data_IF_128602789154
#
_entry.id   IF_128602789154
#
_cell.length_a   1.000
_cell.length_b   1.000
_cell.length_c   1.000
_cell.angle_alpha   90.00
_cell.angle_beta   90.00
_cell.angle_gamma   90.00
#
_symmetry.space_group_name_H-M   'P 1'
#
loop_
_entity.id
_entity.type
_entity.pdbx_description
1 polymer ?
#
# COMPACT_ATOMS: atom_id res chain seq x y z
N UNK A 1 -49.43 15.64 32.52
CA UNK A 1 -49.36 13.72 32.07
C UNK A 1 -47.56 13.75 31.18
N UNK A 2 -46.88 13.99 32.20
CA UNK A 2 -45.49 13.66 31.59
C UNK A 2 -44.93 12.19 32.23
N UNK A 3 -45.01 11.20 31.55
CA UNK A 3 -44.38 10.67 32.52
C UNK A 3 -44.12 8.85 31.67
N UNK A 4 -44.61 8.86 30.40
CA UNK A 4 -44.34 7.25 29.83
C UNK A 4 -43.21 7.42 28.59
N UNK A 5 -42.55 8.43 28.34
CA UNK A 5 -41.41 8.52 27.25
C UNK A 5 -40.40 8.28 28.07
N UNK A 6 -40.02 8.67 29.18
CA UNK A 6 -38.34 8.76 30.51
C UNK A 6 -38.69 6.92 30.72
N UNK A 7 -39.39 6.27 30.59
CA UNK A 7 -39.59 5.05 31.44
C UNK A 7 -38.99 4.14 29.85
N UNK A 8 -39.16 4.46 28.71
CA UNK A 8 -39.17 3.75 27.52
C UNK A 8 -37.61 3.75 27.62
N UNK A 9 -37.35 4.93 27.32
CA UNK A 9 -35.50 5.05 26.79
C UNK A 9 -34.91 4.59 28.05
N UNK A 10 -35.09 4.50 29.25
CA UNK A 10 -34.23 4.45 30.39
C UNK A 10 -34.48 2.44 30.40
N UNK A 11 -35.52 1.81 29.81
CA UNK A 11 -35.67 0.03 29.79
C UNK A 11 -34.62 0.15 28.45
N UNK A 12 -34.58 0.66 27.41
CA UNK A 12 -33.88 0.46 25.94
C UNK A 12 -32.46 0.11 26.47
N UNK A 13 -32.06 1.46 26.64
CA UNK A 13 -30.66 1.92 27.09
C UNK A 13 -30.15 0.67 28.17
N UNK A 14 -30.72 0.41 29.06
CA UNK A 14 -30.49 -1.03 29.95
C UNK A 14 -30.58 -2.31 29.10
N UNK A 15 -31.21 -2.67 28.08
CA UNK A 15 -31.31 -4.15 27.55
C UNK A 15 -29.97 -3.33 26.44
N UNK A 16 -29.74 -2.04 25.98
CA UNK A 16 -28.76 -2.12 24.98
C UNK A 16 -27.24 -2.41 25.72
N UNK A 17 -27.39 -2.03 27.02
CA UNK A 17 -25.93 -2.25 27.70
C UNK A 17 -25.86 -3.59 28.22
N UNK A 18 -27.14 -4.49 28.69
CA UNK A 18 -27.37 -5.94 28.90
C UNK A 18 -26.42 -6.24 27.32
N UNK A 19 -26.65 -6.50 26.67
CA UNK A 19 -26.63 -7.22 25.31
C UNK A 19 -25.09 -6.93 25.08
N UNK A 20 -24.46 -5.84 25.15
CA UNK A 20 -23.36 -5.33 25.05
C UNK A 20 -22.45 -6.20 25.92
N UNK A 21 -22.27 -6.06 27.24
CA UNK A 21 -22.13 -6.87 28.43
C UNK A 21 -22.20 -8.04 28.28
N UNK A 22 -23.03 -8.78 27.44
CA UNK A 22 -22.68 -10.68 27.24
C UNK A 22 -21.91 -10.89 25.87
N UNK A 23 -22.28 -9.65 25.08
CA UNK A 23 -21.48 -10.01 23.93
C UNK A 23 -19.64 -10.31 24.34
N UNK A 24 -19.64 -9.43 25.03
CA UNK A 24 -18.24 -8.67 25.76
C UNK A 24 -18.09 -9.95 26.34
N UNK A 25 -18.70 -10.55 26.90
CA UNK A 25 -18.74 -11.82 28.09
C UNK A 25 -18.17 -13.16 26.89
N UNK A 26 -18.67 -13.53 26.20
CA UNK A 26 -18.86 -14.11 25.30
C UNK A 26 -17.60 -14.36 24.31
N UNK A 27 -17.31 -13.17 23.79
CA UNK A 27 -16.09 -13.09 23.52
C UNK A 27 -14.43 -13.25 24.12
N UNK A 28 -14.36 -12.51 25.26
CA UNK A 28 -13.45 -13.30 26.32
C UNK A 28 -13.60 -14.87 26.70
N UNK A 29 -14.50 -15.50 26.19
CA UNK A 29 -14.20 -16.97 26.36
C UNK A 29 -13.96 -17.55 25.05
N UNK A 30 -13.74 -17.80 23.70
CA UNK A 30 -13.35 -17.64 22.50
C UNK A 30 -11.84 -16.91 22.33
N UNK A 31 -11.72 -16.29 23.01
CA UNK A 31 -10.28 -16.53 22.92
C UNK A 31 -8.94 -17.45 23.30
N UNK A 32 -8.20 -18.15 22.37
CA UNK A 32 -7.61 -19.31 22.41
C UNK A 32 -6.49 -18.88 23.60
N UNK A 33 -5.93 -20.40 24.27
CA UNK A 33 -5.21 -20.12 25.55
C UNK A 33 -3.95 -18.85 25.15
N UNK A 34 -3.32 -19.21 24.25
CA UNK A 34 -2.18 -18.44 23.59
C UNK A 34 -2.08 -16.98 23.42
N UNK A 35 -3.32 -15.99 23.37
CA UNK A 35 -3.62 -14.91 23.76
C UNK A 35 -4.01 -14.09 25.17
N UNK A 36 -4.38 -15.60 25.98
CA UNK A 36 -4.46 -15.14 27.29
C UNK A 36 -3.45 -14.70 28.32
N UNK A 37 -2.38 -15.50 27.72
CA UNK A 37 -0.90 -15.09 28.39
C UNK A 37 -0.13 -13.73 28.09
N UNK A 38 -0.62 -13.17 27.66
CA UNK A 38 0.26 -11.96 27.49
C UNK A 38 -0.56 -10.53 27.96
N UNK A 39 -1.85 -11.14 28.96
CA UNK A 39 -2.23 -10.32 29.31
C UNK A 39 -2.00 -9.61 31.42
N UNK A 40 -1.24 -10.80 31.55
CA UNK A 40 -0.81 -10.82 32.85
C UNK A 40 0.74 -11.27 33.12
N UNK A 41 1.39 -10.15 32.40
CA UNK A 41 2.94 -9.82 33.03
C UNK A 41 3.51 -8.44 32.78
N UNK A 42 4.56 -8.64 34.68
CA UNK A 42 5.40 -7.39 35.25
C UNK A 42 5.77 -6.90 33.62
N UNK A 43 6.55 -5.51 34.15
CA UNK A 43 7.23 -5.48 32.96
C UNK A 43 8.32 -5.74 32.56
N UNK A 44 8.74 -6.86 31.78
CA UNK A 44 9.84 -7.41 30.72
C UNK A 44 10.67 -6.24 30.10
N UNK A 45 11.70 -6.38 30.07
CA UNK A 45 12.72 -5.49 29.26
C UNK A 45 12.31 -5.36 28.16
N UNK A 46 12.17 -4.11 27.37
CA UNK A 46 11.42 -4.02 26.01
C UNK A 46 12.39 -4.97 24.85
N UNK A 47 11.68 -5.47 24.20
CA UNK A 47 12.17 -6.40 23.14
C UNK A 47 13.01 -5.40 22.06
N UNK A 48 13.96 -5.66 21.97
CA UNK A 48 15.25 -4.93 21.04
C UNK A 48 14.18 -4.81 19.63
N UNK A 49 13.63 -4.01 19.04
CA UNK A 49 13.00 -3.78 18.09
C UNK A 49 12.95 -4.33 16.99
N UNK A 50 12.71 -5.11 16.57
CA UNK A 50 12.23 -6.21 15.31
C UNK A 50 12.19 -4.88 14.10
N UNK A 51 13.36 -4.90 12.84
CA UNK A 51 13.41 -4.20 12.03
C UNK A 51 12.24 -4.75 11.12
N UNK A 52 11.08 -4.56 11.54
CA UNK A 52 9.72 -4.36 11.22
C UNK A 52 9.43 -3.22 10.41
N UNK A 53 10.26 -2.69 9.65
CA UNK A 53 9.96 -0.89 9.15
C UNK A 53 8.35 -1.17 9.15
N UNK A 54 7.38 0.44 9.88
CA UNK A 54 6.20 0.27 9.51
C UNK A 54 6.59 0.31 7.74
N UNK A 55 4.71 0.27 7.29
CA UNK A 55 4.77 -0.51 5.92
C UNK A 55 5.20 1.34 5.45
N UNK A 56 4.69 1.99 5.76
CA UNK A 56 4.87 3.49 5.42
C UNK A 56 6.10 3.88 5.77
N UNK A 57 7.14 3.62 6.21
CA UNK A 57 8.61 3.81 5.99
C UNK A 57 9.52 3.96 5.09
N UNK A 58 10.20 4.90 4.41
CA UNK A 58 10.65 4.71 3.60
C UNK A 58 11.97 3.79 3.44
N UNK A 59 11.75 2.98 2.60
CA UNK A 59 13.21 2.27 2.79
C UNK A 59 14.60 2.59 2.83
N UNK A 60 15.57 2.48 3.55
CA UNK A 60 16.88 2.44 3.59
C UNK A 60 17.49 2.63 2.43
N UNK A 61 18.70 3.09 2.29
CA UNK A 61 19.44 3.54 1.06
C UNK A 61 18.76 3.72 -0.18
N UNK A 62 17.67 4.51 -0.18
CA UNK A 62 16.60 4.93 -1.34
C UNK A 62 17.28 6.18 -1.96
N UNK A 63 18.34 6.50 -1.70
CA UNK A 63 18.73 7.71 -2.00
C UNK A 63 18.38 9.05 -1.58
N UNK A 64 18.84 10.46 -1.85
CA UNK A 64 18.57 11.54 -1.33
C UNK A 64 17.35 12.13 -2.33
N UNK A 65 16.63 13.92 -2.09
CA UNK A 65 15.99 14.57 -2.48
C UNK A 65 14.72 14.10 -2.98
N UNK A 66 14.55 14.51 -4.68
CA UNK A 66 13.09 14.68 -5.27
C UNK A 66 13.11 13.39 -6.17
N UNK A 67 12.37 11.97 -5.60
CA UNK A 67 12.08 10.58 -6.03
C UNK A 67 11.33 9.79 -5.77
N UNK A 68 11.24 9.12 -6.95
CA UNK A 68 10.32 8.32 -6.93
C UNK A 68 10.78 6.76 -5.85
N UNK A 69 10.45 6.08 -5.36
CA UNK A 69 10.92 4.69 -4.61
C UNK A 69 10.31 3.70 -4.69
N UNK A 70 10.56 2.60 -5.63
CA UNK A 70 9.88 1.25 -5.71
C UNK A 70 10.91 0.01 -5.06
N UNK A 71 10.25 -0.84 -4.00
CA UNK A 71 10.50 -1.15 -3.37
C UNK A 71 9.87 -2.84 -4.10
N UNK A 72 10.99 -3.85 -4.14
CA UNK A 72 9.98 -5.30 -4.89
C UNK A 72 9.96 -5.79 -4.23
N UNK A 73 10.49 -5.96 -2.64
CA UNK A 73 9.98 -7.09 -1.78
C UNK A 73 8.88 -6.49 -1.25
N UNK A 74 8.52 -5.03 -1.43
CA UNK A 74 7.03 -4.80 -0.35
C UNK A 74 5.80 -4.58 -1.36
N UNK A 75 6.33 -4.18 -2.36
CA UNK A 75 5.69 -4.14 -4.12
C UNK A 75 5.00 -2.81 -3.37
N UNK A 76 5.63 -1.52 -3.30
CA UNK A 76 5.85 -0.51 -3.06
C UNK A 76 6.23 1.10 -3.41
N UNK A 77 5.42 1.81 -3.58
CA UNK A 77 5.98 2.79 -3.54
C UNK A 77 5.99 4.28 -3.03
N UNK A 78 7.06 4.79 -3.08
CA UNK A 78 7.10 6.25 -2.29
C UNK A 78 7.42 7.26 -3.39
N UNK A 79 6.56 8.60 -3.18
CA UNK A 79 6.31 9.68 -3.47
C UNK A 79 7.33 10.71 -2.97
N UNK A 80 8.61 10.87 -3.15
CA UNK A 80 9.37 11.49 -2.10
C UNK A 80 10.17 12.83 -2.56
N UNK A 81 9.23 14.03 -1.81
CA UNK A 81 9.53 15.53 -1.93
C UNK A 81 11.30 15.76 -1.69
N UNK A 82 11.16 17.31 -2.16
CA UNK A 82 12.66 18.15 -1.96
C UNK A 82 12.72 18.03 -0.18
N UNK A 83 14.14 17.11 0.42
CA UNK A 83 14.46 17.32 1.93
C UNK A 83 14.05 15.96 2.59
N UNK A 84 14.15 15.17 1.61
CA UNK A 84 13.30 13.62 2.12
C UNK A 84 11.88 13.21 2.20
N UNK A 85 11.37 13.87 2.54
CA UNK A 85 9.66 14.29 3.02
C UNK A 85 8.97 13.19 2.03
N UNK A 86 8.34 11.97 2.73
CA UNK A 86 7.36 11.46 1.90
C UNK A 86 6.43 11.98 1.86
N UNK A 87 6.17 12.07 0.64
CA UNK A 87 4.34 12.77 0.69
C UNK A 87 3.01 12.09 0.05
N UNK A 88 3.56 11.07 -0.65
CA UNK A 88 2.31 9.66 -0.78
C UNK A 88 3.58 8.38 -0.61
N UNK A 89 2.75 7.37 -0.46
CA UNK A 89 3.13 6.28 -0.22
C UNK A 89 1.98 5.16 -0.61
N UNK A 90 2.02 3.58 -1.65
CA UNK A 90 0.80 3.12 -2.22
C UNK A 90 1.52 1.89 -2.24
N UNK A 91 0.81 0.99 -2.24
CA UNK A 91 0.81 -0.48 -2.84
C UNK A 91 0.89 -0.81 -4.11
N UNK A 92 1.60 -1.18 -4.83
CA UNK A 92 1.59 -1.66 -6.83
C UNK A 92 0.99 -3.19 -6.65
N UNK A 93 0.58 -3.54 -8.02
CA UNK A 93 0.98 -4.65 -8.27
C UNK A 93 1.66 -4.63 -9.12
N UNK A 94 2.97 -5.89 -9.00
CA UNK A 94 4.40 -5.68 -10.14
C UNK A 94 3.96 -6.94 -11.57
N UNK A 95 4.82 -6.46 -12.14
CA UNK A 95 4.89 -6.90 -13.42
C UNK A 95 5.55 -8.67 -13.21
N UNK A 96 5.48 -8.71 -14.44
CA UNK A 96 6.69 -10.25 -14.68
C UNK A 96 8.05 -10.53 -14.72
N UNK A 97 8.60 -9.23 -14.96
CA UNK A 97 9.88 -8.70 -15.13
C UNK A 97 9.44 -7.42 -14.26
N UNK A 98 10.72 -7.61 -13.31
CA UNK A 98 11.54 -6.84 -12.62
C UNK A 98 12.64 -5.71 -13.02
N UNK A 99 12.60 -4.63 -12.29
CA UNK A 99 13.63 -3.96 -12.89
C UNK A 99 15.02 -4.71 -11.80
N UNK A 100 16.05 -4.50 -12.18
CA UNK A 100 17.15 -4.64 -11.15
C UNK A 100 17.25 -3.16 -10.09
N UNK A 101 17.52 -3.74 -9.08
CA UNK A 101 17.58 -2.94 -8.03
C UNK A 101 18.92 -1.45 -8.21
N UNK A 102 18.76 -0.28 -8.41
CA UNK A 102 19.21 0.90 -9.25
C UNK A 102 18.68 2.43 -8.71
N UNK A 103 19.12 2.76 -9.91
CA UNK A 103 18.72 4.92 -9.81
C UNK A 103 18.62 4.62 -11.25
N UNK A 104 17.07 4.81 -11.54
CA UNK A 104 16.83 5.44 -13.23
C UNK A 104 16.40 6.64 -12.83
N UNK A 105 15.75 6.96 -14.43
CA UNK A 105 15.27 8.33 -14.84
C UNK A 105 14.18 8.10 -15.32
N UNK A 106 12.85 8.90 -15.19
CA UNK A 106 11.88 8.69 -16.36
C UNK A 106 12.11 9.33 -17.19
N UNK A 107 12.09 8.22 -18.28
CA UNK A 107 12.67 8.21 -19.79
C UNK A 107 11.52 8.91 -21.30
N UNK A 108 10.02 8.20 -20.71
CA UNK A 108 9.16 8.34 -21.69
C UNK A 108 7.85 8.69 -20.87
N UNK A 109 6.97 9.04 -20.93
CA UNK A 109 5.31 9.09 -20.30
C UNK A 109 4.05 9.45 -21.79
N UNK A 110 3.23 8.15 -21.57
CA UNK A 110 1.76 8.50 -22.49
C UNK A 110 0.47 8.32 -21.20
N UNK A 111 0.01 9.37 -21.85
CA UNK A 111 -1.35 9.30 -21.49
C UNK A 111 -2.42 8.30 -21.20
N UNK A 112 -2.67 7.68 -22.50
CA UNK A 112 -3.47 6.14 -22.41
C UNK A 112 -2.32 5.54 -24.02
N UNK A 113 -2.73 3.91 -23.27
CA UNK A 113 -1.94 3.57 -24.26
C UNK A 113 -2.65 1.77 -24.27
N UNK A 114 -2.75 0.63 -25.07
CA UNK A 114 -2.73 -0.40 -24.46
C UNK A 114 -1.11 -0.99 -24.04
N UNK A 115 -0.93 -2.00 -22.84
CA UNK A 115 -0.04 -2.34 -21.88
C UNK A 115 0.17 -3.52 -22.99
N UNK A 116 1.43 -4.44 -22.31
CA UNK A 116 1.88 -5.21 -22.60
C UNK A 116 0.88 -6.43 -22.37
N UNK A 117 0.10 -6.25 -21.37
CA UNK A 117 -0.70 -7.23 -21.01
C UNK A 117 -2.40 -6.88 -22.15
N UNK A 118 -1.87 -6.10 -22.63
CA UNK A 118 -3.29 -6.09 -23.75
C UNK A 118 -4.52 -4.97 -23.19
N UNK A 119 -3.91 -4.71 -21.91
CA UNK A 119 -5.26 -3.87 -21.10
C UNK A 119 -5.13 -2.40 -21.40
N UNK A 120 -6.03 -1.46 -21.98
CA UNK A 120 -5.60 -0.24 -21.61
C UNK A 120 -5.94 0.30 -20.86
N UNK A 121 -4.43 1.15 -20.48
CA UNK A 121 -4.02 1.58 -19.40
C UNK A 121 -3.72 3.65 -19.27
N UNK A 122 -3.93 4.56 -18.58
CA UNK A 122 -3.60 5.31 -18.69
C UNK A 122 -2.34 5.94 -17.54
N UNK A 123 -2.04 7.23 -17.48
CA UNK A 123 -0.71 7.17 -16.21
C UNK A 123 0.64 6.73 -17.07
N UNK A 124 1.11 5.67 -18.22
CA UNK A 124 2.44 5.63 -18.13
C UNK A 124 3.32 6.15 -17.86
N UNK A 125 4.16 5.81 -17.08
CA UNK A 125 5.39 6.43 -16.37
C UNK A 125 6.67 5.71 -16.95
N UNK A 126 7.32 5.45 -18.20
CA UNK A 126 8.48 4.60 -18.07
C UNK A 126 9.54 4.58 -17.70
N UNK A 127 10.68 4.30 -16.62
CA UNK A 127 11.92 4.45 -16.73
C UNK A 127 12.94 3.61 -17.01
N UNK A 128 12.57 1.65 -16.96
CA UNK A 128 13.72 1.23 -16.87
C UNK A 128 13.30 0.16 -18.54
N UNK A 129 14.67 -0.63 -18.74
CA UNK A 129 14.16 -1.52 -19.63
C UNK A 129 14.94 -3.11 -19.29
N UNK A 130 14.41 -4.27 -19.22
CA UNK A 130 15.16 -5.46 -19.00
C UNK A 130 14.74 -6.50 -20.13
N UNK A 131 15.66 -6.90 -20.97
CA UNK A 131 15.82 -7.87 -22.09
C UNK A 131 14.90 -7.42 -22.93
N UNK A 132 14.83 -6.23 -23.42
CA UNK A 132 13.68 -5.45 -24.35
C UNK A 132 12.39 -5.26 -23.80
N UNK A 133 12.16 -5.42 -22.44
CA UNK A 133 10.75 -5.26 -21.92
C UNK A 133 10.94 -4.17 -21.19
N UNK A 134 10.39 -3.48 -21.55
CA UNK A 134 10.34 -1.76 -21.20
C UNK A 134 9.05 -1.43 -19.51
N UNK A 135 9.88 -1.42 -18.52
CA UNK A 135 9.22 -0.98 -17.26
C UNK A 135 8.96 0.04 -16.79
N UNK A 136 7.77 0.21 -16.30
CA UNK A 136 7.16 1.35 -16.22
C UNK A 136 5.22 1.12 -15.32
N UNK A 137 5.39 2.12 -14.36
CA UNK A 137 3.92 2.32 -13.85
C UNK A 137 2.97 2.79 -14.76
N UNK A 138 1.71 2.22 -14.58
CA UNK A 138 0.96 2.24 -14.82
C UNK A 138 -0.63 1.80 -14.46
N UNK A 139 -1.75 2.91 -14.78
CA UNK A 139 -2.94 2.47 -13.81
C UNK A 139 -4.18 2.02 -15.43
N UNK A 140 -4.59 0.65 -14.52
CA UNK A 140 -5.87 0.20 -15.84
C UNK A 140 -6.77 1.15 -15.66
N UNK A 141 -7.42 1.27 -17.16
CA UNK A 141 -8.23 2.35 -17.72
C UNK A 141 -9.83 2.33 -16.75
N UNK A 142 -10.32 0.78 -16.44
CA UNK A 142 -11.30 0.48 -16.08
C UNK A 142 -11.01 -0.09 -14.30
N UNK A 143 -9.81 0.47 -14.04
CA UNK A 143 -9.27 0.33 -12.35
C UNK A 143 -9.54 -1.31 -12.14
N UNK A 144 -9.41 -2.45 -12.96
CA UNK A 144 -9.19 -3.33 -12.86
C UNK A 144 -7.61 -3.78 -12.22
N UNK A 145 -7.24 -4.82 -11.11
CA UNK A 145 -5.95 -5.54 -11.00
C UNK A 145 -5.43 -6.14 -12.50
N UNK A 146 -4.08 -6.38 -12.53
CA UNK A 146 -3.64 -7.26 -13.23
C UNK A 146 -3.65 -8.64 -13.41
N UNK A 147 -3.92 -9.41 -14.15
CA UNK A 147 -4.44 -10.68 -14.36
C UNK A 147 -2.38 -10.88 -14.76
N UNK A 148 -1.59 -11.71 -13.68
CA UNK A 148 -0.72 -12.21 -14.65
C UNK A 148 -0.18 -13.08 -15.02
N UNK A 149 -0.01 -13.41 -16.13
CA UNK A 149 1.06 -14.80 -17.09
C UNK A 149 2.48 -15.29 -16.24
N UNK A 150 2.63 -15.84 -15.83
CA UNK A 150 4.12 -16.13 -15.81
C UNK A 150 4.89 -16.28 -16.68
N UNK A 151 4.04 -16.98 -18.08
CA UNK A 151 4.17 -17.01 -19.36
C UNK A 151 4.94 -16.16 -20.20
N UNK A 152 4.21 -15.04 -20.16
CA UNK A 152 3.80 -13.34 -20.82
C UNK A 152 5.11 -12.60 -19.20
N UNK A 153 6.23 -12.31 -20.52
CA UNK A 153 7.18 -10.74 -20.13
C UNK A 153 6.73 -9.64 -20.16
N UNK A 154 5.64 -9.16 -19.32
CA UNK A 154 5.59 -7.79 -19.51
C UNK A 154 6.15 -6.94 -18.03
N UNK A 155 6.30 -5.79 -18.39
CA UNK A 155 7.44 -5.10 -17.49
C UNK A 155 6.15 -3.85 -17.14
N UNK A 156 4.68 -3.74 -16.99
CA UNK A 156 3.88 -2.72 -16.61
C UNK A 156 3.40 -3.10 -15.25
N UNK A 157 3.87 -2.22 -13.95
CA UNK A 157 3.84 -2.28 -12.76
C UNK A 157 2.30 -1.26 -12.61
N UNK A 158 1.75 -1.82 -12.16
CA UNK A 158 -0.07 -1.57 -11.82
C UNK A 158 -0.16 -0.61 -10.50
N UNK A 159 -0.71 0.46 -10.83
CA UNK A 159 -0.94 0.69 -9.66
C UNK A 159 -2.72 1.22 -9.50
N UNK A 160 -3.42 1.72 -9.02
CA UNK A 160 -4.22 2.17 -8.59
C UNK A 160 -5.01 3.42 -9.20
N UNK A 161 -5.79 3.94 -10.06
CA UNK A 161 -5.85 4.95 -11.00
C UNK A 161 -5.76 6.20 -10.16
N UNK A 162 -6.26 6.39 -8.66
CA UNK A 162 -5.95 7.37 -8.28
C UNK A 162 -4.48 7.32 -7.57
N UNK A 163 -3.70 6.44 -7.38
CA UNK A 163 -1.87 6.51 -7.42
C UNK A 163 -1.39 6.74 -8.49
N UNK A 164 -2.05 6.30 -9.90
CA UNK A 164 -1.02 6.21 -10.96
C UNK A 164 -1.43 8.05 -11.48
N UNK A 165 -2.54 8.61 -11.11
CA UNK A 165 -2.58 10.10 -11.33
C UNK A 165 -1.54 11.15 -10.04
N UNK A 166 -1.32 10.26 -9.16
CA UNK A 166 -0.62 10.90 -8.45
C UNK A 166 1.26 10.91 -8.69
N UNK A 167 1.36 9.48 -9.27
CA UNK A 167 2.40 9.89 -10.40
C UNK A 167 2.25 10.02 -11.21
N UNK A 168 1.34 10.05 -11.95
CA UNK A 168 1.91 10.83 -13.76
C UNK A 168 2.00 12.12 -13.04
N UNK A 169 1.48 13.00 -11.56
CA UNK A 169 1.65 14.64 -11.68
C UNK A 169 3.13 15.03 -11.20
N UNK A 170 3.67 13.64 -10.29
CA UNK A 170 4.95 14.19 -9.66
C UNK A 170 6.21 13.45 -10.57
N UNK A 171 6.05 12.13 -11.13
CA UNK A 171 7.01 11.64 -11.93
C UNK A 171 7.54 12.19 -14.06
N UNK A 172 7.74 13.10 -13.79
CA UNK A 172 8.04 14.03 -14.82
C UNK A 172 8.98 13.50 -15.51
N UNK A 173 9.25 13.59 -16.83
CA UNK A 173 10.90 13.22 -17.43
C UNK A 173 11.90 13.72 -16.58
N UNK A 174 12.83 12.95 -16.87
CA UNK A 174 14.45 13.23 -16.32
C UNK A 174 13.83 12.86 -14.51
N UNK A 175 12.27 12.69 -13.95
CA UNK A 175 12.66 12.08 -12.10
C UNK A 175 13.50 10.80 -12.01
N UNK A 176 14.52 10.66 -10.71
CA UNK A 176 15.03 9.75 -10.33
C UNK A 176 13.76 9.16 -10.03
N UNK A 177 14.19 7.55 -10.26
CA UNK A 177 13.34 6.53 -10.07
C UNK A 177 14.50 5.20 -8.88
N UNK A 178 14.39 5.25 -7.98
CA UNK A 178 14.98 4.46 -7.14
C UNK A 178 14.35 3.19 -6.87
N UNK A 179 14.84 2.10 -7.81
CA UNK A 179 14.63 1.13 -7.20
C UNK A 179 15.33 0.54 -6.01
N UNK A 180 14.39 -0.46 -4.93
CA UNK A 180 15.47 -1.17 -4.22
C UNK A 180 14.93 -2.18 -3.36
N UNK A 181 15.40 -3.36 -3.26
CA UNK A 181 14.70 -5.06 -2.97
C UNK A 181 13.67 -4.96 -2.08
#
# INVERSE_FOLDING_TARGET
MAGTSSTIVAGLTAAALATVGYLGHRAAETVPPDLRREASGAPAPAPKASRGGHPAALPPRSGLGQRVVYSLGRDRVWLVDKGDKVRRTFGVSPSTVDPDPGTYRVTSRSGKVTGSDGVPVEHVVRFAGVDGTVIGFSAAVDGSAPVLDPRERTGGIRETRADGAAMWKFATIGRTVVVVP
#
